data_IF_613174754664
#
_entry.id   IF_613174754664
#
_cell.length_a   1.000
_cell.length_b   1.000
_cell.length_c   1.000
_cell.angle_alpha   90.00
_cell.angle_beta   90.00
_cell.angle_gamma   90.00
#
_symmetry.space_group_name_H-M   'P 1'
#
loop_
_entity.id
_entity.type
_entity.pdbx_description
1 polymer ?
#
# COMPACT_ATOMS: atom_id res chain seq x y z
N UNK A 1 -96.35 -48.09 10.40
CA UNK A 1 -95.55 -48.20 9.36
C UNK A 1 -95.98 -47.40 8.72
N UNK A 2 -95.63 -46.24 8.00
CA UNK A 2 -94.23 -45.87 8.33
C UNK A 2 -93.82 -44.58 9.18
N UNK A 3 -92.97 -44.90 10.13
CA UNK A 3 -91.86 -43.96 10.55
C UNK A 3 -92.29 -42.17 10.07
N UNK A 4 -92.82 -41.40 11.17
CA UNK A 4 -92.26 -40.26 11.51
C UNK A 4 -90.75 -40.27 11.80
N UNK A 5 -89.56 -40.06 11.18
CA UNK A 5 -87.92 -39.26 11.47
C UNK A 5 -87.34 -39.23 9.89
N UNK A 6 -87.91 -38.42 9.46
CA UNK A 6 -87.21 -37.47 8.63
C UNK A 6 -85.97 -36.67 9.16
N UNK A 7 -86.05 -36.65 10.01
CA UNK A 7 -84.96 -35.91 11.22
C UNK A 7 -83.92 -36.53 11.78
N UNK A 8 -83.39 -37.58 11.76
CA UNK A 8 -82.62 -38.46 12.17
C UNK A 8 -81.20 -39.13 11.46
N UNK A 9 -81.13 -38.21 10.42
CA UNK A 9 -79.73 -38.36 8.98
C UNK A 9 -78.73 -37.81 9.88
N UNK A 10 -78.60 -37.08 10.87
CA UNK A 10 -77.33 -36.29 11.28
C UNK A 10 -76.66 -37.41 12.28
N UNK A 11 -75.50 -37.92 11.11
CA UNK A 11 -74.37 -38.10 11.73
C UNK A 11 -74.46 -38.18 13.01
N UNK A 12 -74.04 -39.22 13.85
CA UNK A 12 -73.79 -39.15 15.47
C UNK A 12 -72.33 -38.46 15.03
N UNK A 13 -71.89 -37.33 16.29
CA UNK A 13 -70.54 -37.25 17.20
C UNK A 13 -69.59 -38.15 16.89
N UNK A 14 -68.50 -38.21 15.95
CA UNK A 14 -67.89 -38.80 15.92
C UNK A 14 -68.11 -40.54 14.89
N UNK A 15 -68.93 -40.62 13.58
CA UNK A 15 -68.97 -41.44 13.36
C UNK A 15 -68.59 -40.72 12.14
N UNK A 16 -68.08 -41.96 11.02
CA UNK A 16 -67.02 -42.23 9.84
C UNK A 16 -68.30 -42.75 9.35
N UNK A 17 -68.43 -41.72 7.82
CA UNK A 17 -69.05 -42.09 6.19
C UNK A 17 -67.66 -42.16 5.86
N UNK A 18 -67.37 -43.26 4.96
CA UNK A 18 -66.70 -43.54 3.76
C UNK A 18 -67.24 -43.37 2.81
N UNK A 19 -67.32 -42.78 1.66
CA UNK A 19 -67.73 -42.73 0.08
C UNK A 19 -66.52 -43.48 -0.69
N UNK A 20 -66.17 -44.92 -0.81
CA UNK A 20 -65.58 -45.62 -1.33
C UNK A 20 -65.67 -45.24 -2.96
N UNK A 21 -65.69 -44.13 -3.74
CA UNK A 21 -65.66 -44.11 -4.92
C UNK A 21 -64.37 -44.29 -5.54
N UNK A 22 -63.58 -45.64 -5.54
CA UNK A 22 -61.87 -45.69 -6.14
C UNK A 22 -61.11 -45.54 -5.18
N UNK A 23 -60.78 -44.25 -5.59
CA UNK A 23 -59.66 -43.27 -5.02
C UNK A 23 -59.60 -42.42 -4.41
N UNK A 24 -60.65 -41.99 -3.42
CA UNK A 24 -61.39 -40.61 -2.69
C UNK A 24 -61.66 -41.52 -1.14
N UNK A 25 -61.29 -40.94 -0.37
CA UNK A 25 -61.58 -41.68 0.80
C UNK A 25 -61.68 -39.85 1.93
N UNK A 26 -63.10 -40.07 2.66
CA UNK A 26 -63.83 -39.01 3.11
C UNK A 26 -63.66 -39.83 4.85
N UNK A 27 -62.60 -39.10 5.83
CA UNK A 27 -62.89 -39.38 6.75
C UNK A 27 -63.58 -38.50 8.20
N UNK A 28 -64.60 -38.79 8.46
CA UNK A 28 -65.16 -37.68 9.84
C UNK A 28 -65.21 -38.24 10.79
N UNK A 29 -64.94 -37.98 11.78
CA UNK A 29 -65.24 -38.39 13.29
C UNK A 29 -63.77 -38.58 14.23
N UNK A 30 -63.59 -38.21 15.47
CA UNK A 30 -62.75 -38.78 16.09
C UNK A 30 -62.02 -37.51 16.60
N UNK A 31 -60.77 -37.86 17.12
CA UNK A 31 -59.85 -36.10 16.90
C UNK A 31 -59.16 -35.84 15.76
N UNK A 32 -59.13 -36.18 13.76
CA UNK A 32 -58.80 -36.00 13.23
C UNK A 32 -60.22 -36.14 11.60
N UNK A 33 -60.05 -35.21 11.27
CA UNK A 33 -60.96 -34.92 10.28
C UNK A 33 -60.09 -35.05 9.16
N UNK A 34 -60.28 -35.78 7.79
CA UNK A 34 -59.54 -35.91 6.83
C UNK A 34 -60.49 -36.15 5.33
N UNK A 35 -59.46 -35.54 4.77
CA UNK A 35 -59.83 -35.79 2.87
C UNK A 35 -58.47 -35.95 2.19
N UNK A 36 -58.34 -37.44 1.32
CA UNK A 36 -57.37 -37.99 1.17
C UNK A 36 -57.83 -38.13 -0.81
N UNK A 37 -56.90 -38.37 -1.30
CA UNK A 37 -56.77 -38.68 -2.83
C UNK A 37 -55.62 -40.08 -2.73
N UNK A 38 -56.35 -41.05 -3.02
CA UNK A 38 -55.16 -42.09 -3.47
C UNK A 38 -55.14 -42.69 -4.81
N UNK A 39 -53.42 -43.05 -4.81
CA UNK A 39 -53.01 -43.52 -5.99
C UNK A 39 -53.56 -44.65 -6.27
N UNK A 40 -53.00 -45.77 -7.52
CA UNK A 40 -53.74 -47.08 -7.57
C UNK A 40 -52.00 -47.47 -6.54
N UNK A 41 -50.62 -46.97 -6.62
CA UNK A 41 -50.00 -47.64 -5.81
C UNK A 41 -50.06 -47.37 -4.20
N UNK A 42 -51.27 -46.85 -3.85
CA UNK A 42 -51.80 -46.95 -2.74
C UNK A 42 -51.06 -45.48 -2.07
N UNK A 43 -49.97 -44.48 -2.64
CA UNK A 43 -49.71 -43.25 -1.93
C UNK A 43 -50.87 -42.23 -2.23
N UNK A 44 -50.85 -41.43 -1.31
CA UNK A 44 -51.80 -40.45 -1.06
C UNK A 44 -51.64 -39.00 -0.80
N UNK A 45 -52.49 -37.75 -1.36
CA UNK A 45 -52.29 -36.37 -1.21
C UNK A 45 -53.35 -36.34 0.31
N UNK A 46 -53.17 -35.98 0.88
CA UNK A 46 -54.15 -35.88 1.90
C UNK A 46 -54.34 -33.99 2.73
N UNK A 47 -55.08 -33.50 3.04
CA UNK A 47 -55.93 -32.42 3.49
C UNK A 47 -56.27 -33.18 5.30
N UNK A 48 -55.84 -32.91 6.49
CA UNK A 48 -55.77 -33.36 7.71
C UNK A 48 -56.25 -32.45 8.74
N UNK A 49 -57.21 -32.68 9.55
CA UNK A 49 -56.90 -31.69 10.67
C UNK A 49 -56.06 -32.41 11.46
N UNK A 50 -55.55 -31.25 12.76
CA UNK A 50 -54.57 -31.62 13.45
C UNK A 50 -55.10 -31.66 14.72
N UNK A 51 -54.81 -33.06 16.19
CA UNK A 51 -55.32 -32.94 17.35
C UNK A 51 -55.44 -31.31 18.03
N UNK A 52 -56.11 -31.60 18.75
CA UNK A 52 -56.77 -30.44 19.87
C UNK A 52 -55.78 -29.39 20.44
N UNK A 53 -54.75 -30.46 20.58
CA UNK A 53 -53.77 -29.84 21.49
C UNK A 53 -52.88 -29.47 20.92
N UNK A 54 -52.64 -29.89 19.24
CA UNK A 54 -51.75 -29.28 18.53
C UNK A 54 -51.69 -27.17 18.26
N UNK A 55 -50.02 -27.00 17.71
CA UNK A 55 -50.54 -25.74 17.74
C UNK A 55 -50.50 -25.48 15.92
N UNK A 56 -50.92 -26.16 15.06
CA UNK A 56 -51.54 -26.44 14.20
C UNK A 56 -52.99 -26.87 13.99
N UNK A 57 -53.89 -26.50 12.78
CA UNK A 57 -55.30 -26.80 12.78
C UNK A 57 -55.40 -27.77 11.33
N UNK A 58 -54.30 -27.74 10.79
CA UNK A 58 -54.93 -28.81 9.71
C UNK A 58 -53.21 -28.70 9.00
N UNK A 59 -53.28 -29.92 8.36
CA UNK A 59 -51.98 -30.42 7.35
C UNK A 59 -52.51 -30.83 5.85
N UNK A 60 -51.67 -30.39 5.16
CA UNK A 60 -51.37 -30.35 3.67
C UNK A 60 -50.75 -31.29 3.54
N UNK A 61 -50.66 -32.62 2.67
CA UNK A 61 -49.49 -33.21 2.69
C UNK A 61 -49.51 -34.92 1.36
N UNK A 62 -48.38 -34.98 0.89
CA UNK A 62 -48.50 -36.59 0.26
C UNK A 62 -47.46 -37.30 1.07
N UNK A 63 -48.79 -38.51 1.54
CA UNK A 63 -47.88 -39.71 2.19
C UNK A 63 -47.77 -40.88 1.13
N UNK A 64 -46.43 -41.54 1.86
CA UNK A 64 -46.58 -43.29 1.48
C UNK A 64 -47.06 -43.94 1.76
N UNK A 65 -47.60 -45.07 0.79
CA UNK A 65 -48.71 -46.28 0.76
C UNK A 65 -48.69 -46.29 2.55
N UNK A 66 -47.74 -46.57 3.28
CA UNK A 66 -47.64 -47.35 4.68
C UNK A 66 -48.19 -46.15 5.63
N UNK A 67 -48.66 -44.71 4.99
CA UNK A 67 -48.56 -43.64 5.81
C UNK A 67 -47.48 -43.10 6.25
N UNK A 68 -46.58 -42.92 6.23
CA UNK A 68 -45.24 -42.35 6.11
C UNK A 68 -45.22 -41.29 5.28
N UNK A 69 -44.73 -40.00 5.90
CA UNK A 69 -45.17 -38.41 5.40
C UNK A 69 -43.89 -38.55 4.23
N UNK A 70 -44.28 -37.74 3.20
CA UNK A 70 -43.10 -37.89 2.43
C UNK A 70 -42.60 -36.22 2.72
N UNK A 71 -43.75 -35.42 2.10
CA UNK A 71 -44.20 -34.14 2.32
C UNK A 71 -45.08 -33.14 3.38
N UNK A 72 -45.00 -32.52 4.33
CA UNK A 72 -46.14 -31.89 5.04
C UNK A 72 -46.12 -30.60 4.84
N UNK A 73 -47.12 -29.50 4.96
CA UNK A 73 -47.20 -28.61 5.30
C UNK A 73 -48.47 -28.51 6.37
N UNK A 74 -48.03 -27.80 7.46
CA UNK A 74 -48.86 -27.57 8.96
C UNK A 74 -48.95 -26.35 8.85
N UNK A 75 -50.46 -25.81 8.63
CA UNK A 75 -51.28 -24.64 9.05
C UNK A 75 -51.34 -24.37 10.42
N UNK A 76 -50.84 -23.20 11.08
CA UNK A 76 -50.53 -22.68 12.54
C UNK A 76 -52.09 -22.43 12.67
N UNK A 77 -52.70 -22.94 13.86
CA UNK A 77 -53.95 -22.11 14.82
C UNK A 77 -53.44 -20.77 15.23
N UNK A 78 -53.03 -20.08 13.86
CA UNK A 78 -52.85 -18.60 14.68
C UNK A 78 -52.63 -17.50 13.37
N UNK A 79 -53.06 -16.64 13.42
CA UNK A 79 -53.22 -15.81 12.49
C UNK A 79 -51.70 -15.17 11.51
N UNK A 80 -51.84 -15.36 10.03
CA UNK A 80 -50.71 -14.78 9.63
C UNK A 80 -50.68 -15.35 8.06
N UNK A 81 -49.46 -15.88 7.77
CA UNK A 81 -49.32 -16.31 5.81
C UNK A 81 -48.36 -17.74 6.40
N UNK A 82 -48.67 -18.55 5.43
CA UNK A 82 -48.25 -19.65 5.49
C UNK A 82 -47.39 -19.37 4.09
N UNK A 83 -45.95 -19.50 4.69
CA UNK A 83 -44.70 -19.51 3.21
C UNK A 83 -44.50 -20.64 3.24
N UNK A 84 -44.42 -21.51 2.22
CA UNK A 84 -43.98 -22.61 1.97
C UNK A 84 -42.79 -22.08 1.02
N UNK A 85 -41.66 -22.00 1.22
CA UNK A 85 -40.33 -21.59 0.75
C UNK A 85 -40.10 -22.56 -0.65
N UNK A 86 -40.08 -22.03 -1.15
CA UNK A 86 -39.27 -22.86 -2.36
C UNK A 86 -37.89 -23.22 -2.11
N UNK A 87 -36.73 -22.52 -1.61
CA UNK A 87 -35.47 -22.72 -1.50
C UNK A 87 -35.19 -22.85 -0.34
N UNK A 88 -34.63 -24.32 -0.04
CA UNK A 88 -33.35 -24.71 0.05
C UNK A 88 -32.68 -23.92 -0.64
N UNK A 89 -31.36 -23.18 0.10
CA UNK A 89 -30.79 -22.85 -1.18
C UNK A 89 -29.81 -24.29 -1.01
N UNK A 90 -29.52 -24.66 -1.78
CA UNK A 90 -28.45 -25.74 -2.13
C UNK A 90 -27.27 -24.88 -1.98
N UNK A 91 -26.17 -25.68 -1.81
CA UNK A 91 -24.74 -25.17 -1.66
C UNK A 91 -24.20 -24.07 -3.22
N UNK A 92 -24.50 -24.70 -4.04
CA UNK A 92 -24.83 -23.49 -5.70
C UNK A 92 -25.42 -22.54 -5.27
N UNK A 93 -26.77 -22.43 -4.16
CA UNK A 93 -27.48 -21.19 -4.47
C UNK A 93 -26.87 -20.12 -3.16
N UNK A 94 -26.09 -20.63 -2.33
CA UNK A 94 -25.49 -19.67 -1.02
C UNK A 94 -23.89 -19.66 -1.57
N UNK A 95 -23.53 -20.12 -2.74
CA UNK A 95 -22.47 -19.19 -3.39
C UNK A 95 -22.54 -18.79 -3.82
N UNK A 96 -23.64 -18.44 -4.40
CA UNK A 96 -24.08 -17.46 -5.43
C UNK A 96 -24.68 -15.85 -5.26
N UNK A 97 -25.11 -15.98 -3.75
CA UNK A 97 -25.77 -14.99 -2.84
C UNK A 97 -24.78 -14.41 -1.77
N UNK A 98 -23.57 -15.19 -1.09
CA UNK A 98 -22.83 -14.65 -0.11
C UNK A 98 -21.41 -15.42 -0.28
N UNK A 99 -20.43 -14.36 -0.05
CA UNK A 99 -19.14 -14.28 0.07
C UNK A 99 -18.59 -15.26 1.28
N UNK A 100 -18.16 -16.60 0.60
CA UNK A 100 -17.89 -17.99 1.06
C UNK A 100 -16.18 -17.67 2.30
N UNK A 101 -16.81 -18.28 3.07
CA UNK A 101 -15.66 -18.06 4.03
C UNK A 101 -14.41 -19.44 3.56
N UNK A 102 -13.40 -19.11 2.97
CA UNK A 102 -12.50 -20.57 2.46
C UNK A 102 -12.65 -21.14 1.41
N UNK A 103 -13.37 -20.07 0.26
CA UNK A 103 -13.42 -20.30 -1.34
C UNK A 103 -12.97 -19.05 -2.06
N UNK A 104 -12.10 -19.92 -3.07
CA UNK A 104 -12.06 -19.00 -4.01
C UNK A 104 -13.24 -18.60 -5.21
N UNK A 105 -13.86 -17.38 -4.30
CA UNK A 105 -15.07 -16.85 -4.98
C UNK A 105 -14.59 -15.99 -6.31
N UNK A 106 -14.89 -16.43 -7.14
CA UNK A 106 -15.23 -15.45 -8.14
C UNK A 106 -16.55 -14.91 -8.59
N UNK A 107 -17.07 -13.56 -8.20
CA UNK A 107 -18.70 -13.45 -8.51
C UNK A 107 -18.45 -12.18 -9.59
N UNK A 108 -19.88 -12.15 -10.73
CA UNK A 108 -20.02 -11.46 -12.10
C UNK A 108 -20.28 -9.58 -11.12
N UNK A 109 -19.99 -9.23 -10.59
CA UNK A 109 -20.60 -8.47 -9.22
C UNK A 109 -19.77 -7.56 -8.54
N UNK A 110 -19.60 -6.27 -8.42
CA UNK A 110 -18.47 -5.71 -7.65
C UNK A 110 -19.11 -6.02 -5.88
N UNK A 111 -18.09 -6.67 -5.01
CA UNK A 111 -17.86 -6.86 -3.70
C UNK A 111 -18.02 -5.82 -3.06
N UNK A 112 -19.30 -5.38 -2.19
CA UNK A 112 -19.21 -4.30 -1.05
C UNK A 112 -18.98 -4.98 0.29
N UNK A 113 -17.91 -4.56 0.61
CA UNK A 113 -16.83 -5.53 1.91
C UNK A 113 -16.45 -4.57 2.87
N UNK A 114 -17.23 -4.57 4.34
CA UNK A 114 -17.11 -3.82 5.69
C UNK A 114 -15.66 -4.06 5.64
N UNK A 115 -14.73 -3.76 5.96
CA UNK A 115 -13.90 -4.03 7.05
C UNK A 115 -14.12 -4.72 8.73
N UNK A 116 -13.19 -5.26 9.10
CA UNK A 116 -13.20 -6.17 10.11
C UNK A 116 -12.64 -5.31 11.12
N UNK A 117 -13.54 -4.21 12.05
CA UNK A 117 -13.19 -3.59 13.22
C UNK A 117 -12.37 -4.41 14.37
N UNK A 118 -11.43 -4.67 15.04
CA UNK A 118 -11.20 -5.33 16.00
C UNK A 118 -11.72 -4.83 17.18
N UNK A 119 -11.98 -3.74 17.56
CA UNK A 119 -12.54 -3.11 18.38
C UNK A 119 -13.73 -3.43 18.85
N UNK A 120 -14.72 -3.85 17.39
CA UNK A 120 -16.62 -3.60 17.59
C UNK A 120 -16.63 -5.13 17.75
N UNK A 121 -15.55 -5.97 17.08
CA UNK A 121 -15.74 -7.66 16.87
C UNK A 121 -14.57 -8.12 17.79
N UNK A 122 -14.01 -8.75 18.92
CA UNK A 122 -13.16 -9.29 19.07
C UNK A 122 -12.36 -10.47 18.18
N UNK A 123 -13.70 -10.96 17.81
CA UNK A 123 -13.78 -12.53 17.55
C UNK A 123 -13.59 -12.39 15.93
N UNK A 124 -13.45 -11.46 15.36
CA UNK A 124 -12.94 -10.86 13.81
C UNK A 124 -11.27 -11.39 13.73
N UNK A 125 -10.52 -10.95 14.84
CA UNK A 125 -9.16 -11.39 14.54
C UNK A 125 -8.54 -12.46 14.15
N UNK A 126 -9.11 -12.85 13.23
CA UNK A 126 -9.08 -14.68 13.02
C UNK A 126 -8.07 -14.27 11.78
N UNK A 127 -6.33 -14.32 12.00
CA UNK A 127 -5.28 -14.23 11.01
C UNK A 127 -5.22 -15.99 10.15
N UNK A 128 -6.04 -16.39 9.98
CA UNK A 128 -6.55 -17.66 8.95
C UNK A 128 -7.77 -17.41 8.01
N UNK A 129 -7.76 -15.77 7.79
CA UNK A 129 -8.87 -15.63 7.03
C UNK A 129 -8.31 -14.31 6.20
N UNK A 130 -8.35 -14.09 5.33
CA UNK A 130 -8.06 -12.99 4.12
C UNK A 130 -8.62 -12.36 4.20
N UNK A 131 -8.87 -10.71 3.81
CA UNK A 131 -9.80 -9.68 4.04
C UNK A 131 -9.08 -8.17 4.39
N UNK A 132 -10.29 -7.44 4.52
CA UNK A 132 -9.61 -6.38 4.90
C UNK A 132 -10.04 -5.96 5.98
N UNK A 133 -9.21 -5.71 7.28
CA UNK A 133 -9.07 -5.67 8.28
C UNK A 133 -8.86 -3.70 8.68
N UNK A 134 -9.26 -3.47 10.05
CA UNK A 134 -9.33 -2.74 10.88
C UNK A 134 -8.21 -3.02 12.12
N UNK A 135 -7.15 -3.37 12.42
CA UNK A 135 -6.52 -3.98 13.92
C UNK A 135 -6.03 -2.92 14.44
N UNK A 136 -5.82 -1.44 14.30
CA UNK A 136 -5.55 -0.21 15.44
C UNK A 136 -3.93 -0.54 15.91
N UNK A 137 -3.41 -1.11 15.49
CA UNK A 137 -1.95 -1.75 15.94
C UNK A 137 -1.91 -2.78 16.12
N UNK A 138 -2.96 -3.53 16.47
CA UNK A 138 -3.01 -5.31 17.22
C UNK A 138 -2.48 -5.98 15.65
N UNK A 139 -1.54 -6.87 16.83
CA UNK A 139 -1.00 -8.26 16.25
C UNK A 139 0.10 -7.92 14.95
N UNK A 140 0.42 -6.82 15.26
CA UNK A 140 1.29 -6.34 14.49
C UNK A 140 1.24 -5.54 12.54
N UNK A 141 -0.23 -5.12 12.80
CA UNK A 141 -1.11 -4.96 11.61
C UNK A 141 -1.31 -3.49 11.25
N UNK A 142 -0.78 -2.51 11.93
CA UNK A 142 -0.79 -0.81 11.77
C UNK A 142 -2.05 -0.87 11.92
N UNK A 143 -2.59 0.03 11.22
CA UNK A 143 -3.94 0.65 11.68
C UNK A 143 -5.48 0.21 10.83
N UNK A 144 -4.49 0.12 9.33
CA UNK A 144 -5.44 -0.91 8.66
C UNK A 144 -4.90 -1.49 7.96
N UNK A 145 -5.73 -2.54 7.34
CA UNK A 145 -4.72 -4.34 6.58
C UNK A 145 -5.65 -4.80 5.59
N UNK A 146 -4.84 -5.11 4.57
CA UNK A 146 -4.92 -6.21 3.42
C UNK A 146 -4.42 -7.46 3.97
N UNK A 147 -5.27 -8.25 4.14
CA UNK A 147 -4.57 -9.41 4.92
C UNK A 147 -4.63 -10.80 3.75
N UNK A 148 -3.70 -11.55 3.68
CA UNK A 148 -3.56 -13.07 2.74
C UNK A 148 -3.25 -13.49 3.48
N UNK A 149 -3.91 -14.69 4.02
CA UNK A 149 -4.27 -15.79 5.31
C UNK A 149 -3.71 -16.96 4.23
N UNK A 150 -2.62 -17.95 4.28
CA UNK A 150 -2.29 -19.27 4.44
C UNK A 150 -3.55 -20.31 3.58
N UNK A 151 -3.67 -21.02 2.44
CA UNK A 151 -5.05 -21.72 2.20
C UNK A 151 -4.95 -22.80 2.98
N UNK A 152 -4.16 -23.60 3.57
CA UNK A 152 -4.41 -24.67 4.43
C UNK A 152 -4.31 -24.66 5.42
N UNK A 153 -4.08 -23.32 6.71
CA UNK A 153 -3.74 -23.09 8.18
C UNK A 153 -4.50 -22.76 8.40
N UNK A 154 -5.29 -22.59 9.39
CA UNK A 154 -6.62 -21.75 9.93
C UNK A 154 -5.77 -20.70 11.06
N UNK A 155 -4.87 -20.14 10.80
CA UNK A 155 -3.71 -19.17 11.65
C UNK A 155 -3.40 -18.13 10.97
N UNK A 156 -2.65 -17.57 11.52
CA UNK A 156 -1.20 -16.49 10.40
C UNK A 156 0.34 -16.96 9.90
N UNK A 157 -0.08 -18.71 10.21
CA UNK A 157 0.94 -18.60 9.20
C UNK A 157 1.02 -18.42 7.67
N UNK A 158 2.61 -18.40 7.46
CA UNK A 158 2.52 -17.94 6.59
C UNK A 158 2.06 -16.66 5.93
N UNK A 159 1.26 -16.32 6.61
CA UNK A 159 0.35 -14.56 6.14
C UNK A 159 1.04 -13.27 5.58
N UNK A 160 0.70 -13.06 5.24
CA UNK A 160 1.46 -11.70 4.62
C UNK A 160 0.06 -10.82 3.83
N UNK A 161 0.87 -9.40 4.11
CA UNK A 161 -0.24 -7.94 3.85
C UNK A 161 0.08 -7.04 3.52
N UNK A 162 -0.08 -6.04 3.43
CA UNK A 162 -0.37 -4.75 2.96
C UNK A 162 -0.71 -3.70 4.47
N UNK A 163 0.00 -2.96 5.22
CA UNK A 163 -0.59 -2.06 6.20
C UNK A 163 -0.35 -0.81 5.86
N UNK A 164 -1.67 -0.05 6.36
CA UNK A 164 -1.55 1.43 5.95
C UNK A 164 -1.84 1.98 7.14
N UNK A 165 -1.35 3.46 7.00
CA UNK A 165 -1.44 4.36 8.23
C UNK A 165 -2.62 5.19 8.42
N UNK A 166 -3.18 5.50 9.53
CA UNK A 166 -4.01 5.59 9.70
C UNK A 166 -3.96 7.67 9.23
N UNK A 167 -5.31 8.02 8.76
CA UNK A 167 -5.57 9.42 8.21
C UNK A 167 -5.30 10.60 9.03
N UNK A 168 -4.95 10.56 10.44
CA UNK A 168 -4.69 11.72 11.55
C UNK A 168 -3.47 11.64 12.10
N UNK A 169 -2.57 10.92 11.37
CA UNK A 169 -0.99 11.24 11.51
C UNK A 169 0.00 11.62 10.76
N UNK A 170 1.14 11.57 11.09
CA UNK A 170 2.24 12.23 10.01
C UNK A 170 2.47 10.80 9.21
N UNK A 171 1.98 9.95 9.28
CA UNK A 171 2.24 8.31 8.58
C UNK A 171 0.83 8.43 7.65
N UNK A 172 0.13 9.19 7.67
CA UNK A 172 -1.60 9.40 6.65
C UNK A 172 -1.27 8.40 5.54
N UNK A 173 -0.39 8.57 4.70
CA UNK A 173 -0.18 8.27 3.37
C UNK A 173 0.79 6.91 3.40
N UNK A 174 1.22 6.30 4.40
CA UNK A 174 2.04 5.37 4.76
C UNK A 174 1.98 4.21 4.47
N UNK A 175 2.50 3.19 3.60
CA UNK A 175 2.31 2.14 3.34
C UNK A 175 3.32 1.18 3.23
N UNK A 176 2.69 -0.03 4.14
CA UNK A 176 4.15 -1.19 3.96
C UNK A 176 4.01 -2.27 3.66
N UNK A 177 4.63 -3.61 3.69
CA UNK A 177 4.01 -4.63 3.49
C UNK A 177 4.52 -5.66 4.72
N UNK A 178 3.91 -6.68 5.26
CA UNK A 178 4.48 -7.33 6.17
C UNK A 178 4.34 -8.67 6.10
N UNK A 179 4.51 -9.80 6.96
CA UNK A 179 4.68 -11.31 6.57
C UNK A 179 4.83 -12.10 8.54
N UNK A 180 4.09 -13.20 8.30
CA UNK A 180 4.59 -14.22 9.25
C UNK A 180 5.58 -15.34 8.43
N UNK A 181 5.81 -15.92 9.37
CA UNK A 181 6.93 -17.52 9.49
C UNK A 181 5.85 -18.47 8.97
N UNK A 182 6.49 -19.50 9.11
CA UNK A 182 5.70 -20.96 9.11
C UNK A 182 5.13 -21.34 10.85
N UNK A 183 5.37 -20.41 11.41
CA UNK A 183 5.10 -20.79 12.98
C UNK A 183 4.10 -19.70 13.50
N UNK A 184 3.75 -18.78 12.39
CA UNK A 184 2.86 -17.79 12.59
C UNK A 184 3.43 -16.25 13.67
N UNK A 185 4.73 -16.69 13.26
CA UNK A 185 5.21 -15.59 14.42
C UNK A 185 5.74 -14.33 13.05
N UNK A 186 4.77 -13.15 13.65
CA UNK A 186 5.39 -11.76 12.96
C UNK A 186 7.14 -11.70 12.48
N UNK A 187 7.33 -11.58 11.52
CA UNK A 187 8.52 -11.35 10.86
C UNK A 187 9.08 -10.06 11.04
N UNK A 188 8.04 -8.84 11.14
CA UNK A 188 8.50 -7.65 10.42
C UNK A 188 7.44 -7.20 9.34
N UNK A 189 7.54 -5.59 9.21
CA UNK A 189 6.93 -4.86 8.14
C UNK A 189 8.28 -4.09 7.78
N UNK A 190 7.80 -3.61 6.23
CA UNK A 190 8.84 -3.07 5.51
C UNK A 190 8.52 -2.00 4.55
N UNK A 191 8.56 -0.61 4.82
CA UNK A 191 7.76 0.19 4.45
C UNK A 191 8.06 0.36 2.86
N UNK A 192 6.91 0.58 2.34
CA UNK A 192 6.45 0.80 0.81
C UNK A 192 6.98 2.27 0.70
N UNK A 193 8.14 2.67 0.05
CA UNK A 193 8.59 3.86 -0.32
C UNK A 193 8.17 4.79 -1.22
N UNK A 194 7.17 5.70 -0.87
CA UNK A 194 6.70 6.96 -1.95
C UNK A 194 7.51 7.76 -2.38
N UNK A 195 7.02 8.73 -3.23
CA UNK A 195 7.30 10.02 -3.65
C UNK A 195 7.89 10.96 -2.39
N UNK A 196 7.30 10.73 -1.13
CA UNK A 196 7.88 11.42 -0.08
C UNK A 196 8.96 10.83 0.34
N UNK A 197 9.33 9.61 0.19
CA UNK A 197 10.44 8.90 0.80
C UNK A 197 11.35 9.40 -0.17
N UNK A 198 11.26 9.54 -0.91
CA UNK A 198 12.89 10.55 -1.59
C UNK A 198 13.52 11.64 -1.18
N UNK A 199 15.14 11.49 -0.58
CA UNK A 199 15.37 12.83 0.36
C UNK A 199 15.26 13.96 -0.69
N UNK A 200 14.76 14.89 0.28
CA UNK A 200 14.61 16.00 -0.21
C UNK A 200 15.79 16.57 -0.08
N UNK A 201 16.61 17.34 -0.86
CA UNK A 201 17.62 18.59 -0.63
C UNK A 201 18.84 17.86 -1.52
N UNK A 202 18.87 16.98 -1.92
CA UNK A 202 19.91 16.19 -2.81
C UNK A 202 20.51 17.23 -3.69
N UNK A 203 21.57 17.66 -4.18
CA UNK A 203 21.64 18.25 -5.46
C UNK A 203 21.29 16.96 -7.09
N UNK A 204 21.09 17.35 -7.69
CA UNK A 204 21.42 16.20 -8.77
C UNK A 204 21.30 16.64 -10.23
N UNK A 205 22.51 15.98 -10.53
CA UNK A 205 22.53 16.69 -12.21
C UNK A 205 21.37 16.65 -13.27
N UNK A 206 20.89 18.05 -14.06
CA UNK A 206 19.78 17.82 -14.58
C UNK A 206 20.32 18.53 -15.83
N UNK A 207 19.88 18.00 -17.18
CA UNK A 207 20.13 17.98 -18.50
C UNK A 207 19.82 19.35 -19.26
N UNK A 208 18.07 19.95 -18.60
CA UNK A 208 17.60 20.95 -19.14
C UNK A 208 17.55 22.13 -18.46
N UNK A 209 17.43 22.98 -19.33
CA UNK A 209 17.68 24.38 -18.44
C UNK A 209 16.87 24.87 -17.58
N UNK A 210 15.54 23.89 -17.78
CA UNK A 210 14.48 24.25 -16.40
C UNK A 210 14.10 23.41 -15.96
N UNK A 211 13.83 23.13 -14.75
CA UNK A 211 13.67 22.05 -13.46
C UNK A 211 12.75 21.12 -13.38
N UNK A 212 11.86 20.39 -13.60
CA UNK A 212 10.69 19.98 -13.88
C UNK A 212 9.90 20.30 -12.57
N UNK A 213 8.74 20.03 -12.88
CA UNK A 213 7.53 20.31 -11.61
C UNK A 213 8.17 19.49 -10.30
N UNK A 214 8.00 20.41 -9.20
CA UNK A 214 8.19 20.20 -7.92
C UNK A 214 9.90 20.33 -7.50
N UNK A 215 10.46 20.55 -8.26
CA UNK A 215 12.11 21.04 -8.25
C UNK A 215 12.70 21.91 -8.51
N UNK A 216 14.07 22.77 -7.76
CA UNK A 216 14.04 24.10 -7.79
C UNK A 216 15.58 23.70 -8.39
N UNK A 217 16.11 24.72 -9.14
CA UNK A 217 17.74 25.27 -9.72
C UNK A 217 18.21 25.37 -8.22
N UNK A 218 19.51 25.01 -8.37
CA UNK A 218 20.08 25.76 -7.60
C UNK A 218 21.07 27.00 -7.57
N UNK A 219 20.68 27.66 -7.60
CA UNK A 219 20.72 29.19 -8.26
C UNK A 219 21.11 30.22 -7.15
N UNK A 220 21.19 29.62 -5.91
CA UNK A 220 21.41 30.95 -5.04
C UNK A 220 19.67 31.25 -4.36
N UNK A 221 18.62 31.13 -4.48
CA UNK A 221 17.03 31.82 -4.69
C UNK A 221 16.68 31.16 -2.93
N UNK A 222 16.17 31.77 -3.01
CA UNK A 222 15.24 31.57 -1.21
C UNK A 222 14.05 30.76 -1.88
N UNK A 223 13.73 29.89 -0.63
CA UNK A 223 12.34 29.25 -0.43
C UNK A 223 11.53 29.53 0.48
N UNK A 224 10.32 29.17 0.52
CA UNK A 224 9.42 29.33 1.51
C UNK A 224 9.19 28.09 2.55
N UNK A 225 9.68 27.75 3.52
CA UNK A 225 9.80 26.50 4.47
C UNK A 225 8.48 26.10 5.12
N UNK A 226 7.41 27.04 4.88
CA UNK A 226 6.29 26.39 5.50
C UNK A 226 5.83 25.99 4.28
N UNK A 227 5.75 26.24 3.07
CA UNK A 227 5.82 25.36 1.80
C UNK A 227 6.25 24.39 1.40
N UNK A 228 7.22 24.16 1.99
CA UNK A 228 8.70 22.90 1.51
C UNK A 228 9.42 22.55 3.10
N UNK A 229 8.74 21.90 3.90
CA UNK A 229 9.45 21.68 5.41
C UNK A 229 10.37 20.72 5.40
N UNK A 230 10.47 19.77 4.70
CA UNK A 230 11.36 18.75 4.48
C UNK A 230 12.58 19.55 3.67
N UNK A 231 12.64 20.57 2.59
CA UNK A 231 13.61 21.59 2.22
C UNK A 231 14.85 22.20 3.07
N UNK A 232 13.59 22.66 4.27
CA UNK A 232 13.31 23.42 5.26
C UNK A 232 14.49 22.82 5.94
N UNK A 233 14.35 21.82 6.47
CA UNK A 233 15.52 20.55 7.13
C UNK A 233 16.64 20.39 6.55
N UNK A 234 16.78 20.25 5.21
CA UNK A 234 17.84 19.93 4.30
C UNK A 234 18.83 21.40 4.23
N UNK A 235 17.98 22.40 4.17
CA UNK A 235 18.79 23.48 4.17
C UNK A 235 17.76 24.82 5.03
N UNK A 236 18.45 24.75 6.41
CA UNK A 236 17.93 25.80 7.20
C UNK A 236 17.50 27.10 7.05
N UNK A 237 18.37 27.39 6.31
CA UNK A 237 18.63 28.76 6.15
C UNK A 237 17.36 29.41 5.17
N UNK A 238 16.62 28.52 4.62
CA UNK A 238 15.71 29.02 3.73
C UNK A 238 16.18 29.49 2.44
N UNK A 239 17.34 29.20 2.02
CA UNK A 239 18.04 29.23 0.55
C UNK A 239 18.76 28.28 0.12
N UNK A 240 19.17 28.28 -1.23
CA UNK A 240 20.03 27.00 -1.85
C UNK A 240 20.62 27.93 -2.00
N UNK A 241 22.17 26.58 -2.38
CA UNK A 241 23.20 26.98 -2.85
C UNK A 241 23.28 27.59 -4.01
N UNK A 242 24.06 28.63 -4.38
CA UNK A 242 23.99 28.77 -5.66
C UNK A 242 25.43 27.73 -6.23
N UNK A 243 25.01 26.47 -6.90
CA UNK A 243 25.91 25.56 -7.99
C UNK A 243 26.18 25.95 -9.26
N UNK A 244 25.80 26.98 -9.71
CA UNK A 244 26.21 27.37 -11.23
C UNK A 244 27.69 27.50 -11.15
N UNK A 245 28.28 26.52 -12.04
CA UNK A 245 29.51 26.41 -12.32
C UNK A 245 30.77 25.81 -11.14
N UNK A 246 30.34 25.08 -10.15
CA UNK A 246 30.70 24.51 -9.19
C UNK A 246 30.68 23.26 -8.86
N UNK A 247 31.89 22.58 -8.21
CA UNK A 247 31.99 21.24 -8.06
C UNK A 247 31.88 20.94 -6.68
N UNK A 248 30.78 20.05 -6.98
CA UNK A 248 30.50 19.79 -5.40
C UNK A 248 31.56 18.53 -4.90
N UNK A 249 32.48 18.60 -4.25
CA UNK A 249 33.25 17.45 -2.68
C UNK A 249 32.51 16.91 -1.74
N UNK A 250 33.24 16.14 -1.82
CA UNK A 250 32.99 15.42 0.11
C UNK A 250 33.49 16.48 1.06
N UNK A 251 32.79 16.83 2.15
CA UNK A 251 33.03 17.44 3.39
C UNK A 251 34.24 16.62 4.21
N UNK A 252 35.16 17.22 4.86
CA UNK A 252 36.09 15.99 5.08
C UNK A 252 35.26 15.76 6.48
N UNK A 253 34.72 16.18 7.55
CA UNK A 253 33.95 15.81 8.77
C UNK A 253 34.67 15.24 9.72
N UNK A 254 35.94 16.17 10.01
CA UNK A 254 37.15 15.93 10.65
C UNK A 254 38.10 14.52 10.91
N UNK A 255 38.11 14.21 9.39
CA UNK A 255 39.23 13.27 8.61
C UNK A 255 40.45 14.19 8.58
N UNK A 256 40.81 15.44 8.89
CA UNK A 256 41.87 16.35 9.18
C UNK A 256 42.79 16.67 7.87
N UNK A 257 41.72 16.20 6.75
CA UNK A 257 42.71 16.23 5.04
C UNK A 257 42.10 17.65 4.98
N UNK A 258 41.19 18.22 5.37
CA UNK A 258 40.91 19.55 4.71
C UNK A 258 40.15 19.98 5.70
N UNK A 259 40.84 20.26 6.65
CA UNK A 259 40.29 21.20 8.16
C UNK A 259 40.23 22.32 7.89
N UNK A 260 39.25 23.06 8.88
CA UNK A 260 38.45 24.38 8.40
C UNK A 260 37.57 24.84 6.97
N UNK A 261 37.39 23.79 6.84
CA UNK A 261 36.19 24.05 5.37
C UNK A 261 34.91 23.45 6.47
N UNK A 262 33.75 24.35 6.41
CA UNK A 262 32.40 24.47 6.64
C UNK A 262 31.33 23.08 5.34
N UNK A 263 30.36 22.62 6.31
CA UNK A 263 29.51 22.07 5.58
C UNK A 263 28.67 23.05 3.92
N UNK A 264 28.82 23.36 2.77
CA UNK A 264 28.33 24.27 2.30
C UNK A 264 28.46 25.42 2.09
N UNK A 265 30.36 25.25 2.52
CA UNK A 265 31.46 26.61 2.14
C UNK A 265 32.21 26.45 0.64
N UNK A 266 32.46 27.91 0.48
CA UNK A 266 32.94 27.93 -1.13
C UNK A 266 34.39 27.71 -1.23
N UNK A 267 35.21 27.07 -1.97
CA UNK A 267 36.70 27.30 -2.06
C UNK A 267 36.77 27.79 -3.50
N UNK A 268 37.44 28.64 -3.50
CA UNK A 268 38.49 29.16 -4.67
C UNK A 268 39.23 28.17 -5.56
N UNK A 269 39.16 28.47 -6.33
CA UNK A 269 40.76 27.50 -7.88
C UNK A 269 41.58 27.38 -7.60
N UNK A 270 41.87 26.44 -7.24
CA UNK A 270 43.54 26.49 -7.11
C UNK A 270 44.49 26.76 -7.45
N UNK A 271 45.72 27.80 -7.65
CA UNK A 271 46.50 28.40 -8.17
C UNK A 271 47.61 27.44 -7.87
N UNK A 272 48.21 26.69 -9.48
CA UNK A 272 49.53 26.74 -9.26
C UNK A 272 50.60 27.61 -9.68
N UNK A 273 51.89 27.45 -8.84
CA UNK A 273 52.88 28.83 -9.04
C UNK A 273 53.07 28.19 -10.38
N UNK A 274 53.50 29.09 -11.38
CA UNK A 274 54.46 29.11 -12.46
C UNK A 274 55.65 29.79 -12.70
N UNK A 275 56.44 28.72 -13.56
CA UNK A 275 57.43 29.76 -13.73
C UNK A 275 56.88 30.12 -15.55
N UNK A 276 57.61 31.65 -15.73
CA UNK A 276 56.92 32.16 -16.62
C UNK A 276 58.36 32.79 -17.48
N UNK A 277 58.22 32.75 -18.91
CA UNK A 277 59.09 32.99 -19.73
C UNK A 277 58.99 34.58 -20.23
N UNK A 278 60.11 35.54 -20.38
CA UNK A 278 60.36 36.98 -20.48
C UNK A 278 60.88 37.24 -22.17
N UNK A 279 60.74 37.36 -22.70
CA UNK A 279 61.81 37.91 -24.07
C UNK A 279 63.01 39.00 -23.68
N UNK A 280 64.19 38.43 -23.08
CA UNK A 280 65.34 39.68 -23.13
C UNK A 280 65.69 40.38 -23.79
N UNK A 281 65.45 40.17 -25.26
CA UNK A 281 66.13 40.04 -26.36
C UNK A 281 65.31 39.12 -27.72
N UNK A 282 65.46 40.40 -29.21
CA UNK A 282 64.46 38.92 -29.93
C UNK A 282 65.38 37.67 -29.89
N UNK A 283 65.90 37.44 -29.44
CA UNK A 283 66.52 36.02 -29.75
C UNK A 283 67.16 35.39 -28.08
N UNK A 284 66.90 35.75 -27.11
CA UNK A 284 66.77 35.65 -26.05
C UNK A 284 65.73 35.34 -24.75
N UNK A 285 65.47 34.50 -24.53
CA UNK A 285 64.25 34.34 -23.70
C UNK A 285 64.93 34.35 -22.26
N UNK A 286 64.24 34.61 -20.94
CA UNK A 286 64.30 34.26 -19.55
C UNK A 286 63.29 33.66 -19.05
N UNK A 287 63.74 32.22 -17.79
CA UNK A 287 62.86 31.61 -17.34
C UNK A 287 63.11 32.52 -15.78
N UNK A 288 61.46 33.07 -15.67
CA UNK A 288 61.44 33.73 -14.46
C UNK A 288 60.71 32.99 -13.31
N UNK A 289 61.12 33.17 -12.01
CA UNK A 289 60.16 32.90 -11.19
C UNK A 289 59.25 34.27 -10.58
N UNK A 290 57.90 33.27 -9.65
CA UNK A 290 57.26 34.50 -9.35
C UNK A 290 58.51 35.47 -8.35
N UNK A 291 58.00 36.94 -8.52
CA UNK A 291 58.68 38.06 -7.61
C UNK A 291 59.01 37.08 -6.08
N UNK A 292 60.42 37.23 -5.28
CA UNK A 292 61.15 37.11 -3.83
C UNK A 292 59.91 37.72 -3.21
N UNK A 293 59.17 38.48 -3.07
CA UNK A 293 58.39 39.23 -2.33
C UNK A 293 57.08 38.29 -2.11
N UNK A 294 56.81 37.54 -3.03
CA UNK A 294 55.59 36.52 -3.49
C UNK A 294 55.65 35.17 -2.37
N UNK A 295 57.24 35.03 -1.75
CA UNK A 295 57.70 34.08 -1.10
C UNK A 295 57.52 34.01 0.44
N UNK A 296 56.91 33.45 1.14
CA UNK A 296 57.03 34.06 2.75
C UNK A 296 58.58 33.80 3.59
N UNK A 297 58.77 34.72 4.07
CA UNK A 297 60.01 34.67 5.31
C UNK A 297 60.49 33.05 5.73
N UNK A 298 59.41 32.67 6.13
CA UNK A 298 59.05 31.21 6.64
C UNK A 298 59.01 30.13 5.22
N UNK A 299 59.98 29.72 4.58
CA UNK A 299 60.13 28.44 4.00
C UNK A 299 59.28 27.60 4.08
N UNK A 300 58.61 26.64 4.13
CA UNK A 300 58.23 25.41 3.47
C UNK A 300 59.23 25.39 2.24
N UNK A 301 59.59 23.95 2.14
CA UNK A 301 60.88 23.31 1.20
C UNK A 301 59.90 23.24 -0.47
N UNK A 302 58.88 23.77 -0.45
CA UNK A 302 57.90 23.41 -1.65
C UNK A 302 57.01 24.76 -1.41
N UNK A 303 57.24 25.55 -3.00
CA UNK A 303 55.69 26.42 -2.66
C UNK A 303 54.07 25.73 -3.29
N UNK A 304 53.77 25.63 -2.29
CA UNK A 304 52.75 24.86 -2.39
C UNK A 304 51.23 25.73 -2.94
N UNK A 305 50.66 24.99 -3.85
CA UNK A 305 49.50 25.23 -4.27
C UNK A 305 48.54 26.30 -3.23
N UNK A 306 47.85 27.90 -3.41
CA UNK A 306 46.83 27.79 -2.86
C UNK A 306 45.39 28.74 -4.07
N UNK A 307 44.58 28.80 -2.99
CA UNK A 307 43.14 29.43 -3.36
C UNK A 307 43.20 31.10 -3.50
N UNK A 308 42.61 30.83 -4.80
CA UNK A 308 42.18 32.62 -5.29
C UNK A 308 41.18 32.29 -6.42
N UNK A 309 40.63 33.11 -6.80
CA UNK A 309 39.69 34.45 -7.57
C UNK A 309 40.22 34.61 -8.91
N UNK A 310 40.76 35.65 -8.72
CA UNK A 310 41.09 36.57 -9.51
C UNK A 310 42.93 36.04 -10.41
N UNK A 311 42.76 36.96 -11.48
CA UNK A 311 44.15 36.85 -11.93
C UNK A 311 45.19 38.01 -10.95
N UNK A 312 46.44 37.04 -10.48
CA UNK A 312 47.40 38.17 -9.53
C UNK A 312 48.40 38.01 -9.81
N UNK A 313 48.58 39.82 -9.60
CA UNK A 313 50.20 40.24 -10.45
C UNK A 313 50.84 40.61 -9.17
N UNK A 314 52.02 40.32 -9.55
CA UNK A 314 52.97 41.27 -8.68
C UNK A 314 54.53 41.20 -9.67
N UNK A 315 54.96 42.77 -8.72
CA UNK A 315 55.76 43.46 -9.67
C UNK A 315 57.28 42.97 -7.96
N UNK A 316 58.45 42.80 -8.37
CA UNK A 316 60.09 42.86 -7.24
C UNK A 316 60.89 41.88 -8.34
N UNK A 317 62.09 42.06 -7.36
CA UNK A 317 62.71 41.11 -7.92
C UNK A 317 62.56 39.62 -7.88
N UNK A 318 63.01 39.16 -8.95
CA UNK A 318 62.53 37.37 -8.86
C UNK A 318 64.16 36.79 -9.58
N UNK A 319 64.14 35.38 -9.40
CA UNK A 319 65.31 34.73 -10.03
C UNK A 319 65.16 34.54 -11.49
N UNK A 320 66.06 34.07 -12.17
CA UNK A 320 65.84 34.38 -13.11
C UNK A 320 66.77 33.57 -13.76
N UNK A 321 66.74 32.23 -14.92
CA UNK A 321 68.09 31.73 -15.73
C UNK A 321 67.68 32.02 -17.25
N UNK A 322 68.80 32.60 -18.09
CA UNK A 322 68.93 32.63 -19.46
C UNK A 322 68.64 31.53 -20.33
N UNK A 323 68.08 31.99 -21.20
CA UNK A 323 67.49 30.70 -22.13
C UNK A 323 68.19 30.91 -23.47
N UNK A 324 69.24 30.46 -23.72
CA UNK A 324 69.86 30.98 -25.18
C UNK A 324 68.83 29.56 -26.17
N UNK A 325 68.79 30.18 -27.36
CA UNK A 325 68.18 29.15 -28.38
C UNK A 325 69.28 28.27 -29.16
N UNK A 326 69.65 27.01 -28.42
CA UNK A 326 71.09 26.38 -29.18
C UNK A 326 70.04 24.99 -29.98
N UNK A 327 68.69 24.94 -29.88
CA UNK A 327 67.75 24.15 -30.36
C UNK A 327 66.24 23.80 -30.90
N UNK A 328 65.60 22.63 -31.22
CA UNK A 328 64.64 23.09 -32.06
C UNK A 328 63.39 23.47 -30.69
N UNK A 329 62.77 24.42 -30.59
CA UNK A 329 61.53 24.89 -29.48
C UNK A 329 60.04 23.90 -29.72
N UNK A 330 59.82 23.82 -28.81
CA UNK A 330 58.29 23.23 -28.55
C UNK A 330 57.66 23.86 -27.18
N UNK A 331 56.86 24.29 -27.65
CA UNK A 331 55.79 24.68 -26.73
C UNK A 331 55.39 23.41 -25.85
N UNK A 332 55.41 23.76 -24.60
CA UNK A 332 54.92 22.86 -23.51
C UNK A 332 53.71 23.70 -23.06
N UNK A 333 52.62 22.95 -23.17
CA UNK A 333 50.89 23.55 -22.75
C UNK A 333 50.27 22.31 -22.11
N UNK A 334 49.83 22.54 -20.19
CA UNK A 334 48.91 21.76 -19.81
C UNK A 334 48.05 22.24 -19.16
N UNK A 335 47.19 21.18 -19.79
CA UNK A 335 45.34 21.50 -18.89
C UNK A 335 45.21 21.34 -17.44
N UNK A 336 45.00 22.29 -16.63
CA UNK A 336 44.53 22.06 -15.38
C UNK A 336 42.64 22.15 -14.80
N UNK A 337 42.11 22.32 -15.97
CA UNK A 337 40.62 22.36 -15.21
C UNK A 337 40.19 20.74 -15.89
N UNK A 338 39.75 20.09 -15.23
CA UNK A 338 38.73 19.03 -15.44
C UNK A 338 38.32 19.11 -16.89
N UNK A 339 37.82 18.18 -17.37
CA UNK A 339 36.64 17.98 -18.74
C UNK A 339 35.42 17.86 -18.43
N UNK A 340 34.60 18.60 -18.59
CA UNK A 340 33.25 18.53 -17.97
C UNK A 340 31.97 18.67 -18.99
N UNK A 341 31.18 18.18 -18.96
CA UNK A 341 29.50 18.81 -19.49
C UNK A 341 28.46 19.44 -18.40
N UNK A 342 28.31 20.50 -18.39
CA UNK A 342 27.56 21.55 -18.27
C UNK A 342 26.08 20.61 -17.84
N UNK A 343 25.37 21.08 -16.51
CA UNK A 343 24.22 20.37 -16.27
C UNK A 343 23.69 20.91 -15.16
N UNK A 344 22.25 21.40 -14.86
CA UNK A 344 22.15 22.20 -14.04
C UNK A 344 22.02 20.94 -12.68
N UNK A 345 22.44 21.92 -11.68
CA UNK A 345 21.94 21.22 -10.46
C UNK A 345 20.61 21.32 -9.74
N UNK A 346 19.55 20.32 -9.49
CA UNK A 346 18.28 20.28 -8.94
C UNK A 346 18.26 19.98 -7.83
N UNK A 347 17.45 20.10 -6.53
CA UNK A 347 16.81 19.65 -6.10
C UNK A 347 15.06 19.80 -5.51
N UNK A 348 14.72 18.80 -5.33
CA UNK A 348 13.49 17.94 -5.13
C UNK A 348 12.86 19.01 -4.07
N UNK A 349 11.56 19.67 -3.87
CA UNK A 349 10.98 20.91 -3.26
C UNK A 349 10.39 20.19 -2.18
N UNK A 350 9.21 18.94 -2.59
CA UNK A 350 8.12 18.48 -2.29
C UNK A 350 8.05 17.05 -2.34
#
# INVERSE_FOLDING_TARGET
METVDLAKNALPKDSTESLISGNHNIKTGGNYSSLSLTKSDGRYVFIETTSHEADSFCAIGYRESDSSNINVVQLPRKNGYVAIANEHYSKSESDSRFIQLNTDTKTSGYILAKTANYYDDPNSRHLGRSGFLRPNGIDNLGALAIHIAHPDVDSSQHARGLSFGYGGYSEAFSVSTYAFDENGNFRGKRKILTEDDILVGIPLPWSKPTAPAGYLICSGQQFDKSIYPKLGEAYPSGALPDLRGEFIRGWDNGRSIDSGRDILSHQNSTKLPNLYTHAASANIGVLVSPPINRFSSDYPSEIMASDFEEAEFGSGQYFTTQLNPNGAVSLSTFRVRPRNIAFNYIVRAA
#
